data_IF_783168808134
#
_entry.id   IF_783168808134
#
_cell.length_a   1.000
_cell.length_b   1.000
_cell.length_c   1.000
_cell.angle_alpha   90.00
_cell.angle_beta   90.00
_cell.angle_gamma   90.00
#
_symmetry.space_group_name_H-M   'P 1'
#
loop_
_entity.id
_entity.type
_entity.pdbx_description
1 polymer ?
#
# COMPACT_ATOMS: atom_id res chain seq x y z
N UNK A 1 -13.92 26.95 16.26
CA UNK A 1 -13.34 26.18 15.00
C UNK A 1 -13.83 24.66 15.37
N UNK A 2 -14.07 24.14 16.69
CA UNK A 2 -14.12 22.52 16.76
C UNK A 2 -16.15 22.70 16.27
N UNK A 3 -16.72 23.64 16.63
CA UNK A 3 -18.44 24.15 16.70
C UNK A 3 -18.27 23.96 14.80
N UNK A 4 -17.58 24.57 14.12
CA UNK A 4 -17.79 24.50 12.53
C UNK A 4 -16.98 23.06 11.81
N UNK A 5 -16.42 22.49 12.36
CA UNK A 5 -15.56 21.81 12.41
C UNK A 5 -16.82 19.82 12.55
N UNK A 6 -17.32 20.29 13.26
CA UNK A 6 -18.53 19.68 13.39
C UNK A 6 -19.87 19.66 12.60
N UNK A 7 -19.70 20.49 11.93
CA UNK A 7 -20.75 20.88 11.15
C UNK A 7 -20.55 19.65 9.77
N UNK A 8 -19.45 19.42 9.49
CA UNK A 8 -18.71 19.06 8.61
C UNK A 8 -18.48 17.47 8.29
N UNK A 9 -18.00 17.09 10.24
CA UNK A 9 -17.79 15.55 9.82
C UNK A 9 -18.48 15.32 11.26
N UNK A 10 -19.16 14.24 11.66
CA UNK A 10 -19.49 13.59 12.51
C UNK A 10 -18.62 12.99 13.28
N UNK A 11 -16.87 12.89 13.04
CA UNK A 11 -15.73 12.43 13.94
C UNK A 11 -14.62 13.91 13.86
N UNK A 12 -14.66 14.60 15.02
CA UNK A 12 -13.70 15.40 15.22
C UNK A 12 -13.10 15.44 16.41
N UNK A 13 -11.87 15.65 16.65
CA UNK A 13 -10.47 15.57 17.75
C UNK A 13 -10.10 16.60 17.91
N UNK A 14 -9.08 16.88 19.10
CA UNK A 14 -8.57 17.75 18.86
C UNK A 14 -7.14 16.95 19.41
N UNK A 15 -6.13 17.91 18.30
CA UNK A 15 -4.84 16.94 18.33
C UNK A 15 -3.68 18.13 18.73
N UNK A 16 -2.58 18.16 19.65
CA UNK A 16 -1.50 18.88 19.33
C UNK A 16 -0.55 18.92 18.32
N UNK A 17 0.16 19.62 18.13
CA UNK A 17 0.91 19.81 16.58
C UNK A 17 2.06 18.48 16.48
N UNK A 18 2.65 17.96 17.73
CA UNK A 18 2.98 16.27 17.76
C UNK A 18 2.15 15.46 17.10
N UNK A 19 1.34 15.43 17.89
CA UNK A 19 0.20 14.27 17.48
C UNK A 19 -0.38 14.43 15.97
N UNK A 20 -0.46 15.63 15.39
CA UNK A 20 -0.57 16.05 13.87
C UNK A 20 0.41 15.64 13.00
N UNK A 21 1.72 15.65 13.65
CA UNK A 21 2.76 15.16 12.59
C UNK A 21 2.79 14.20 12.37
N UNK A 22 2.70 13.34 13.93
CA UNK A 22 2.54 11.73 13.90
C UNK A 22 1.23 11.15 12.61
N UNK A 23 0.31 12.16 12.98
CA UNK A 23 -0.28 11.34 12.03
C UNK A 23 -0.27 11.65 10.49
N UNK A 24 -0.14 13.11 10.41
CA UNK A 24 0.16 12.99 8.73
C UNK A 24 1.78 12.21 8.10
N UNK A 25 2.82 11.75 8.99
CA UNK A 25 3.49 10.35 8.73
C UNK A 25 2.72 9.44 8.56
N UNK A 26 1.71 9.10 8.93
CA UNK A 26 0.86 7.76 9.24
C UNK A 26 -0.06 7.68 7.61
N UNK A 27 -0.64 9.27 7.32
CA UNK A 27 -1.63 9.73 6.44
C UNK A 27 -0.82 9.40 4.75
N UNK A 28 0.69 9.58 5.16
CA UNK A 28 1.41 9.67 4.03
C UNK A 28 2.14 8.65 3.54
N UNK A 29 2.42 7.32 3.97
CA UNK A 29 2.53 6.05 4.24
C UNK A 29 1.09 5.14 4.07
N UNK A 30 0.12 5.54 4.16
CA UNK A 30 -1.27 4.70 3.67
C UNK A 30 -1.83 5.36 2.74
N UNK A 31 -2.06 6.38 2.42
CA UNK A 31 -2.28 7.51 1.22
C UNK A 31 -1.37 7.59 0.54
N UNK A 32 -0.30 8.10 0.52
CA UNK A 32 0.38 8.87 -0.88
C UNK A 32 1.44 7.91 -1.37
N UNK A 33 2.23 7.42 -0.16
CA UNK A 33 2.99 6.21 -1.12
C UNK A 33 2.22 4.99 -1.22
N UNK A 34 0.96 4.64 -1.43
CA UNK A 34 -0.20 3.60 -1.55
C UNK A 34 -0.23 3.93 -2.94
N UNK A 35 -0.76 5.28 -3.19
CA UNK A 35 -1.01 5.93 -4.46
C UNK A 35 0.43 5.36 -5.48
N UNK A 36 1.08 5.91 -4.94
CA UNK A 36 2.67 5.99 -6.02
C UNK A 36 3.05 3.86 -6.24
N UNK A 37 2.22 3.90 -5.73
CA UNK A 37 2.58 2.17 -5.96
C UNK A 37 1.71 1.56 -7.09
N UNK A 38 -0.37 2.08 -6.77
CA UNK A 38 -0.35 1.71 -8.16
C UNK A 38 -0.11 2.87 -9.43
N UNK A 39 0.84 3.80 -9.08
CA UNK A 39 0.87 4.29 -10.81
C UNK A 39 2.58 3.75 -11.19
N UNK A 40 3.26 3.13 -10.20
CA UNK A 40 4.39 2.12 -10.52
C UNK A 40 3.71 0.55 -11.33
N UNK A 41 2.47 0.28 -10.67
CA UNK A 41 1.69 -0.96 -10.89
C UNK A 41 1.42 -0.65 -12.52
N UNK A 42 0.31 0.72 -12.48
CA UNK A 42 -0.03 0.70 -13.72
C UNK A 42 0.72 1.06 -14.94
N UNK A 43 1.78 1.69 -14.82
CA UNK A 43 3.43 1.81 -16.31
C UNK A 43 3.77 0.37 -16.29
N UNK A 44 4.02 -0.08 -15.47
CA UNK A 44 4.12 -1.69 -15.43
C UNK A 44 3.57 -2.56 -16.68
N UNK A 45 1.50 -2.29 -15.82
CA UNK A 45 0.58 -2.71 -17.04
C UNK A 45 1.15 -2.29 -18.29
N UNK A 46 0.97 -1.09 -18.31
CA UNK A 46 1.18 -0.87 -19.60
C UNK A 46 1.85 -0.79 -20.61
N UNK A 47 3.32 -1.35 -19.73
CA UNK A 47 4.40 -1.67 -20.79
C UNK A 47 4.21 -3.06 -20.40
N UNK A 48 3.61 -3.98 -20.00
CA UNK A 48 3.44 -5.21 -20.50
C UNK A 48 2.02 -5.64 -20.94
N UNK A 49 0.91 -4.53 -21.69
CA UNK A 49 0.49 -4.66 -22.06
C UNK A 49 -1.03 -5.09 -21.86
N UNK A 50 -1.29 -4.78 -20.19
CA UNK A 50 -2.42 -5.86 -19.41
C UNK A 50 -3.19 -4.23 -18.69
N UNK A 51 -4.46 -4.63 -19.10
CA UNK A 51 -5.75 -3.26 -18.35
C UNK A 51 -5.28 -3.18 -16.83
N UNK A 52 -4.45 -2.21 -16.63
CA UNK A 52 -4.69 -1.61 -15.12
C UNK A 52 -6.03 -2.19 -14.15
N UNK A 53 -7.08 -1.70 -15.69
CA UNK A 53 -8.52 -1.62 -14.77
C UNK A 53 -8.72 -3.02 -13.87
N UNK A 54 -8.19 -4.08 -14.25
CA UNK A 54 -8.55 -5.44 -13.85
C UNK A 54 -7.75 -5.52 -12.31
N UNK A 55 -7.15 -4.77 -11.95
CA UNK A 55 -6.43 -4.77 -10.45
C UNK A 55 -7.34 -4.10 -9.40
N UNK A 56 -8.29 -3.07 -10.54
CA UNK A 56 -9.31 -1.83 -9.28
C UNK A 56 -10.19 -2.78 -7.96
N UNK A 57 -10.54 -3.97 -8.66
CA UNK A 57 -11.44 -4.83 -7.53
C UNK A 57 -10.17 -5.29 -6.39
N UNK A 58 -8.92 -5.87 -6.99
CA UNK A 58 -7.80 -5.66 -5.66
C UNK A 58 -7.77 -4.67 -4.85
N UNK A 59 -7.97 -3.76 -5.27
CA UNK A 59 -7.33 -2.61 -4.54
C UNK A 59 -8.44 -2.32 -3.57
N UNK A 60 -10.03 -2.51 -4.18
CA UNK A 60 -10.90 -1.90 -3.16
C UNK A 60 -11.11 -2.97 -2.50
N UNK A 61 -10.94 -4.21 -2.45
CA UNK A 61 -10.99 -5.00 -1.64
C UNK A 61 -9.85 -4.95 -0.40
N UNK A 62 -8.33 -5.00 -0.92
CA UNK A 62 -7.66 -4.42 0.22
C UNK A 62 -7.80 -3.44 1.14
N UNK A 63 -8.39 -2.04 0.76
CA UNK A 63 -8.76 -0.93 1.10
C UNK A 63 -9.98 -0.82 1.99
N UNK A 64 -10.81 -2.07 1.76
CA UNK A 64 -12.18 -2.06 2.67
C UNK A 64 -11.35 -3.24 4.00
N UNK A 65 -11.10 -4.24 3.93
CA UNK A 65 -10.61 -5.07 4.70
C UNK A 65 -9.44 -4.29 6.08
N UNK A 66 -9.49 -2.76 6.10
CA UNK A 66 -8.97 -2.49 6.93
C UNK A 66 -9.54 -1.75 8.35
N UNK A 67 -11.16 -1.86 7.64
CA UNK A 67 -12.26 -1.45 8.97
C UNK A 67 -12.80 -2.33 9.27
N UNK A 68 -12.20 -3.88 8.88
CA UNK A 68 -12.69 -4.73 9.61
C UNK A 68 -11.67 -5.19 10.58
N UNK A 69 -10.26 -5.72 9.67
CA UNK A 69 -9.04 -6.42 10.21
C UNK A 69 -8.17 -5.58 10.23
N UNK A 70 -7.06 -6.22 11.26
CA UNK A 70 -6.02 -5.51 11.37
C UNK A 70 -4.68 -6.14 10.16
N UNK A 71 -4.31 -4.76 9.32
CA UNK A 71 -3.44 -5.23 8.75
C UNK A 71 -2.64 -6.24 8.46
N UNK A 72 -2.02 -6.96 9.32
CA UNK A 72 -0.76 -7.99 9.59
C UNK A 72 -1.69 -9.20 10.09
N UNK A 73 -3.10 -8.94 10.33
CA UNK A 73 -3.98 -10.30 10.04
C UNK A 73 -4.59 -10.90 9.23
N UNK A 74 -4.45 -9.54 7.86
CA UNK A 74 -4.65 -10.36 6.61
C UNK A 74 -3.77 -10.09 5.46
N UNK A 75 -2.50 -9.92 5.95
CA UNK A 75 -1.41 -9.89 5.24
C UNK A 75 -0.94 -11.29 3.98
N UNK A 76 -0.95 -11.09 2.80
CA UNK A 76 -1.20 -12.51 1.83
C UNK A 76 -0.24 -12.18 1.08
N UNK A 77 0.01 -13.13 0.15
CA UNK A 77 1.37 -13.11 -1.30
C UNK A 77 2.13 -14.21 -0.54
N UNK A 78 3.59 -13.73 -1.43
CA UNK A 78 4.35 -15.56 -1.39
C UNK A 78 5.06 -14.67 -1.00
N UNK A 79 5.31 -13.31 -0.13
CA UNK A 79 6.40 -12.79 0.46
C UNK A 79 6.47 -13.50 2.07
N UNK A 80 5.05 -13.41 2.61
CA UNK A 80 4.79 -13.90 4.22
C UNK A 80 5.00 -15.70 4.03
N UNK A 81 4.71 -16.33 2.74
CA UNK A 81 4.81 -17.65 2.79
C UNK A 81 6.03 -17.91 2.55
N UNK A 82 7.10 -16.85 2.16
CA UNK A 82 8.65 -17.92 1.65
C UNK A 82 8.56 -18.44 0.41
N UNK A 83 7.66 -18.09 -0.69
CA UNK A 83 7.22 -18.46 -2.06
C UNK A 83 9.00 -18.21 -2.84
N UNK A 84 9.79 -18.86 -2.35
CA UNK A 84 10.57 -18.03 -2.99
C UNK A 84 10.64 -18.22 -4.57
N UNK A 85 10.74 -18.96 -4.61
CA UNK A 85 9.74 -19.66 -6.40
C UNK A 85 9.29 -18.66 -6.83
N UNK A 86 8.08 -18.26 -6.47
CA UNK A 86 7.13 -17.18 -7.09
C UNK A 86 8.21 -15.62 -6.74
N UNK A 87 8.63 -15.80 -6.30
CA UNK A 87 9.59 -13.62 -6.08
C UNK A 87 10.50 -13.57 -6.64
N UNK A 88 11.42 -14.89 -7.18
CA UNK A 88 12.34 -14.90 -7.78
C UNK A 88 12.10 -14.81 -9.64
N UNK A 89 10.78 -15.45 -10.24
CA UNK A 89 10.12 -15.31 -11.57
C UNK A 89 9.70 -13.85 -11.23
N UNK A 90 9.26 -13.46 -10.04
CA UNK A 90 9.05 -11.41 -10.16
C UNK A 90 9.54 -10.97 -10.30
N UNK A 91 11.22 -11.16 -10.04
CA UNK A 91 12.18 -10.38 -10.09
C UNK A 91 13.07 -10.35 -11.67
N UNK A 92 12.71 -11.58 -11.86
CA UNK A 92 13.51 -11.57 -13.60
C UNK A 92 12.16 -10.71 -14.26
N UNK A 93 10.80 -10.72 -14.12
CA UNK A 93 9.97 -10.09 -14.99
C UNK A 93 10.32 -8.56 -15.07
N UNK A 94 10.39 -8.21 -13.40
CA UNK A 94 10.93 -6.53 -13.26
C UNK A 94 12.26 -6.30 -13.57
N UNK A 95 12.92 -6.54 -14.38
CA UNK A 95 14.36 -6.56 -14.68
C UNK A 95 14.38 -5.20 -15.82
N UNK A 96 13.32 -5.25 -16.45
CA UNK A 96 13.50 -3.68 -17.31
C UNK A 96 12.70 -2.63 -16.26
N UNK A 97 12.49 -2.83 -15.11
CA UNK A 97 11.22 -1.90 -14.55
C UNK A 97 12.37 -1.94 -12.93
N UNK A 98 13.46 -0.49 -12.91
CA UNK A 98 14.54 -1.15 -11.57
C UNK A 98 14.05 -0.11 -10.81
N UNK A 99 13.26 1.08 -11.00
CA UNK A 99 12.46 1.12 -9.67
C UNK A 99 11.52 0.91 -8.82
N UNK A 100 10.32 -0.03 -10.17
CA UNK A 100 9.37 -0.82 -9.16
C UNK A 100 10.20 -2.24 -8.54
N UNK A 101 10.91 -2.90 -9.19
CA UNK A 101 11.97 -4.07 -8.67
C UNK A 101 12.73 -3.78 -7.00
N UNK A 102 12.96 -2.39 -7.17
CA UNK A 102 13.82 -1.78 -5.99
C UNK A 102 12.85 -1.88 -5.01
N UNK A 103 11.58 -0.76 -5.01
CA UNK A 103 10.67 -0.90 -4.08
C UNK A 103 10.42 -2.48 -4.23
N UNK A 104 9.58 -3.81 -4.82
CA UNK A 104 9.02 -4.61 -4.60
C UNK A 104 10.08 -5.40 -3.59
N UNK A 105 11.38 -5.40 -3.75
CA UNK A 105 12.33 -5.88 -2.91
C UNK A 105 12.06 -5.42 -1.52
N UNK A 106 12.45 -4.03 -1.67
CA UNK A 106 12.44 -3.70 0.36
C UNK A 106 10.95 -3.96 0.95
N UNK A 107 9.78 -3.81 0.10
CA UNK A 107 8.24 -4.38 0.66
C UNK A 107 8.92 -5.50 0.92
N UNK A 108 9.05 -6.77 -0.57
CA UNK A 108 9.33 -8.23 0.23
C UNK A 108 10.45 -8.63 1.62
N UNK A 109 11.52 -7.81 1.57
CA UNK A 109 12.71 -7.83 2.82
C UNK A 109 11.39 -7.34 3.52
N UNK A 110 10.73 -6.01 4.04
CA UNK A 110 10.37 -5.78 5.06
C UNK A 110 9.06 -6.79 5.75
N UNK A 111 8.20 -7.19 4.76
CA UNK A 111 7.31 -8.65 4.97
C UNK A 111 7.69 -9.58 5.56
N UNK A 112 8.75 -10.00 5.08
CA UNK A 112 9.23 -11.34 5.42
C UNK A 112 10.27 -11.28 7.15
N UNK A 113 10.62 -10.01 6.95
CA UNK A 113 11.26 -9.49 8.54
C UNK A 113 10.06 -9.25 9.53
N UNK A 114 8.89 -9.30 9.20
CA UNK A 114 7.94 -8.94 10.62
C UNK A 114 7.30 -10.03 10.84
N UNK A 115 8.29 -11.54 10.21
CA UNK A 115 7.90 -12.68 11.51
C UNK A 115 8.00 -12.82 12.79
#
# INVERSE_FOLDING_TARGET
LEDFARTLSGKVGKASDDERLKLHVAAVVVSNFTNHLYALAEEFCAAEKIDFKLLAPLIKETAARVEHHSPSSVQTGPAIRNDIFTLDKHLRMLTNYPQLKYIYLKLTDSIMKKK
#
